data_IF_371543667648
#
_entry.id   IF_371543667648
#
_cell.length_a   1.000
_cell.length_b   1.000
_cell.length_c   1.000
_cell.angle_alpha   90.00
_cell.angle_beta   90.00
_cell.angle_gamma   90.00
#
_symmetry.space_group_name_H-M   'P 1'
#
loop_
_entity.id
_entity.type
_entity.pdbx_description
1 polymer ?
#
# COMPACT_ATOMS: atom_id res chain seq x y z
N UNK A 1 -8.33 27.21 39.23
CA UNK A 1 -8.28 25.65 39.51
C UNK A 1 -7.92 24.92 38.17
N UNK A 2 -6.73 24.68 37.66
CA UNK A 2 -6.75 24.50 36.21
C UNK A 2 -7.01 23.14 35.65
N UNK A 3 -8.27 22.23 35.37
CA UNK A 3 -8.65 20.96 35.04
C UNK A 3 -7.59 20.71 34.25
N UNK A 4 -5.97 20.04 34.05
CA UNK A 4 -5.63 19.18 33.09
C UNK A 4 -6.44 18.17 32.69
N UNK A 5 -6.85 18.73 31.36
CA UNK A 5 -7.25 17.38 30.47
C UNK A 5 -6.13 16.20 30.22
N UNK A 6 -5.95 15.12 31.24
CA UNK A 6 -5.16 14.13 30.62
C UNK A 6 -5.04 13.75 29.54
N UNK A 7 -4.85 13.89 28.56
CA UNK A 7 -4.60 13.88 27.30
C UNK A 7 -3.87 12.52 27.53
N UNK A 8 -4.50 11.19 27.69
CA UNK A 8 -3.64 9.65 27.48
C UNK A 8 -2.98 9.47 25.95
N UNK A 9 -1.69 9.56 26.38
CA UNK A 9 -0.70 9.24 24.79
C UNK A 9 -0.75 7.85 24.33
N UNK A 10 -2.23 7.46 23.96
CA UNK A 10 -2.24 6.04 23.36
C UNK A 10 -0.87 5.29 22.86
N UNK A 11 -0.35 6.65 22.15
CA UNK A 11 0.52 6.36 21.25
C UNK A 11 1.98 5.75 21.85
N UNK A 12 2.49 5.92 23.59
CA UNK A 12 3.03 5.44 24.02
C UNK A 12 3.05 3.78 24.83
N UNK A 13 1.91 3.15 24.48
CA UNK A 13 1.80 2.15 24.85
C UNK A 13 1.77 1.30 23.44
N UNK A 14 1.40 1.73 22.70
CA UNK A 14 1.57 0.72 21.42
C UNK A 14 2.84 -0.17 21.09
N UNK A 15 2.51 -1.54 20.94
CA UNK A 15 4.02 -2.03 20.14
C UNK A 15 4.89 -1.42 19.52
N UNK A 16 5.86 -1.01 19.21
CA UNK A 16 7.30 -0.81 18.57
C UNK A 16 7.33 -1.19 17.78
N UNK A 17 7.27 -1.58 15.96
CA UNK A 17 7.22 -2.63 14.94
C UNK A 17 8.95 -2.42 15.09
N UNK A 18 9.33 -3.58 14.40
CA UNK A 18 11.24 -4.03 14.12
C UNK A 18 10.64 -3.14 12.56
N UNK A 19 11.71 -2.35 12.24
CA UNK A 19 11.91 -2.01 11.06
C UNK A 19 13.13 -3.19 10.31
N UNK A 20 13.04 -3.55 9.38
CA UNK A 20 14.09 -4.61 8.73
C UNK A 20 14.75 -3.64 7.65
N UNK A 21 16.18 -3.57 8.29
CA UNK A 21 17.17 -2.89 6.86
C UNK A 21 17.24 -3.26 5.64
N UNK A 22 16.92 -3.14 4.27
CA UNK A 22 17.10 -3.52 3.12
C UNK A 22 18.78 -2.78 3.28
N UNK A 23 18.84 -1.49 3.13
CA UNK A 23 20.00 -0.76 2.77
C UNK A 23 19.89 -0.38 3.80
N UNK A 24 21.23 0.95 3.77
CA UNK A 24 22.11 1.81 4.56
C UNK A 24 20.49 3.14 4.66
N UNK A 25 20.17 3.33 3.96
CA UNK A 25 18.72 4.16 3.96
C UNK A 25 17.54 4.07 3.36
N UNK A 26 16.92 2.62 3.12
CA UNK A 26 15.93 1.98 2.90
C UNK A 26 15.33 0.70 4.32
N UNK A 27 14.12 1.01 4.73
CA UNK A 27 14.33 0.06 5.54
C UNK A 27 12.14 -0.31 5.24
N UNK A 28 11.89 -1.55 5.42
CA UNK A 28 10.71 -2.08 5.43
C UNK A 28 9.99 -2.55 7.34
N UNK A 29 9.20 -1.51 6.76
CA UNK A 29 8.33 -1.63 8.53
C UNK A 29 6.64 -2.46 7.72
N UNK A 30 6.49 -4.05 8.78
CA UNK A 30 5.66 -4.74 8.84
C UNK A 30 4.90 -4.76 10.54
N UNK A 31 3.46 -4.62 9.38
CA UNK A 31 2.52 -5.06 10.28
C UNK A 31 1.94 -6.63 10.10
N UNK A 32 0.90 -7.07 11.04
CA UNK A 32 0.46 -8.32 10.30
C UNK A 32 -0.97 -8.57 11.13
N UNK A 33 -1.87 -8.49 10.21
CA UNK A 33 -3.57 -8.45 10.16
C UNK A 33 -3.65 -10.04 10.09
N UNK A 34 -3.74 -11.27 11.43
CA UNK A 34 -4.28 -12.09 11.15
C UNK A 34 -3.19 -13.31 10.32
N UNK A 35 -2.19 -12.74 10.20
CA UNK A 35 -0.88 -13.47 9.72
C UNK A 35 -0.15 -13.50 8.31
N UNK A 36 -1.29 -12.46 7.91
CA UNK A 36 -0.72 -11.43 6.67
C UNK A 36 0.37 -10.14 7.06
N UNK A 37 1.26 -10.61 6.18
CA UNK A 37 2.25 -9.19 6.34
C UNK A 37 1.10 -7.98 5.35
N UNK A 38 1.60 -6.66 6.13
CA UNK A 38 1.58 -5.16 5.44
C UNK A 38 3.05 -4.61 5.44
N UNK A 39 3.51 -4.22 4.86
CA UNK A 39 4.30 -3.56 4.44
C UNK A 39 4.52 -2.01 3.90
N UNK A 40 5.10 -1.58 4.98
CA UNK A 40 5.20 0.04 4.42
C UNK A 40 6.92 0.01 4.45
N UNK A 41 7.20 0.92 3.63
CA UNK A 41 8.58 1.82 3.04
C UNK A 41 9.09 3.11 3.43
N UNK A 42 10.39 3.31 4.43
CA UNK A 42 10.69 4.22 4.55
C UNK A 42 11.68 4.09 3.65
N UNK A 43 11.99 5.22 2.98
CA UNK A 43 13.32 5.92 2.19
C UNK A 43 14.08 7.31 2.55
N UNK A 44 15.34 7.03 3.09
CA UNK A 44 15.77 8.22 4.02
C UNK A 44 17.08 8.91 3.14
N UNK A 45 16.54 9.86 2.49
CA UNK A 45 17.68 10.79 1.75
C UNK A 45 18.35 11.42 2.48
N UNK A 46 19.33 12.51 2.03
CA UNK A 46 19.74 14.18 2.81
C UNK A 46 19.39 14.81 3.38
N UNK A 47 18.12 15.53 3.20
CA UNK A 47 17.57 16.24 3.46
C UNK A 47 15.66 16.04 4.11
N UNK A 48 15.33 14.83 3.26
CA UNK A 48 14.15 14.50 4.00
C UNK A 48 13.92 13.00 3.86
N UNK A 49 12.79 12.52 4.47
CA UNK A 49 12.85 10.60 4.45
C UNK A 49 10.89 11.03 3.94
N UNK A 50 10.69 9.74 3.11
CA UNK A 50 9.74 9.59 2.67
C UNK A 50 8.93 8.01 3.38
N UNK A 51 7.95 8.07 3.58
CA UNK A 51 7.56 6.89 4.34
C UNK A 51 6.17 6.76 2.80
N UNK A 52 6.00 5.19 2.32
CA UNK A 52 5.08 5.25 1.51
C UNK A 52 4.31 3.56 2.54
N UNK A 53 2.93 4.21 2.47
CA UNK A 53 1.96 3.85 3.12
C UNK A 53 1.87 3.84 4.63
N UNK A 54 0.85 3.47 5.14
CA UNK A 54 0.82 3.80 6.75
C UNK A 54 0.73 2.90 7.79
N UNK A 55 0.25 1.87 6.62
CA UNK A 55 -0.58 0.36 7.39
C UNK A 55 -1.66 0.94 7.96
N UNK A 56 -2.15 -0.77 8.82
CA UNK A 56 -3.27 -0.71 9.90
C UNK A 56 -3.45 -0.23 11.33
N UNK A 57 -2.43 0.78 11.12
CA UNK A 57 -2.21 1.49 12.40
C UNK A 57 -2.37 0.10 13.80
N UNK A 58 -1.81 -0.47 13.96
CA UNK A 58 -1.61 -1.32 14.82
C UNK A 58 -0.42 -1.50 15.96
N UNK A 59 0.11 -0.86 15.06
CA UNK A 59 1.81 -0.64 15.68
C UNK A 59 1.69 0.84 15.91
N UNK A 60 2.89 1.39 16.81
CA UNK A 60 3.47 2.47 16.84
C UNK A 60 4.69 2.91 15.23
N UNK A 61 4.04 2.92 14.37
CA UNK A 61 5.16 3.12 13.49
C UNK A 61 6.06 4.36 13.29
N UNK A 62 5.15 5.62 13.73
CA UNK A 62 6.31 7.16 14.02
C UNK A 62 7.22 6.45 14.87
N UNK A 63 7.22 6.25 15.56
CA UNK A 63 8.03 6.03 17.45
C UNK A 63 9.42 4.89 16.15
N UNK A 64 9.08 4.13 15.49
CA UNK A 64 9.86 2.97 14.91
C UNK A 64 10.63 4.00 13.87
N UNK A 65 10.26 5.13 13.20
CA UNK A 65 10.88 5.98 12.02
C UNK A 65 11.56 6.64 13.02
N UNK A 66 11.28 7.31 14.10
CA UNK A 66 12.07 8.41 14.99
C UNK A 66 13.26 7.74 15.50
N UNK A 67 13.31 6.23 15.31
CA UNK A 67 14.79 5.37 15.90
C UNK A 67 15.59 5.35 14.89
N UNK A 68 15.21 5.23 13.62
CA UNK A 68 15.89 5.76 11.82
C UNK A 68 16.25 7.04 11.70
N UNK A 69 15.50 7.68 12.10
CA UNK A 69 15.84 9.22 11.21
C UNK A 69 14.73 10.11 12.18
N UNK A 70 15.76 11.28 12.04
CA UNK A 70 14.95 12.90 12.35
C UNK A 70 15.03 13.95 11.54
N UNK A 71 14.98 13.42 10.85
CA UNK A 71 14.81 14.39 9.29
C UNK A 71 13.21 14.58 8.84
N UNK A 72 12.67 15.42 8.93
CA UNK A 72 11.59 16.36 8.12
C UNK A 72 11.11 15.09 7.38
N UNK A 73 9.97 14.31 7.59
CA UNK A 73 9.43 12.91 6.49
C UNK A 73 7.88 13.41 6.21
N UNK A 74 8.04 13.41 4.81
CA UNK A 74 7.29 12.76 3.81
C UNK A 74 6.47 11.42 3.45
N UNK A 75 5.45 12.27 3.62
CA UNK A 75 4.23 10.96 3.83
C UNK A 75 3.29 10.11 1.93
N UNK A 76 3.23 9.12 1.72
CA UNK A 76 2.61 9.23 0.96
C UNK A 76 2.07 7.77 -0.12
N UNK A 77 0.83 8.10 -0.37
CA UNK A 77 0.20 6.30 -0.21
C UNK A 77 0.25 5.68 -1.53
N UNK A 78 0.10 4.45 -1.71
CA UNK A 78 0.22 3.95 -2.97
C UNK A 78 -1.47 3.94 -3.55
N UNK A 79 -2.71 4.07 -2.69
CA UNK A 79 -4.11 3.40 -3.11
C UNK A 79 -4.71 3.61 -2.25
N UNK A 80 -6.29 3.27 -1.75
CA UNK A 80 -6.99 4.12 -1.26
C UNK A 80 -7.36 3.43 -0.20
N UNK A 81 -6.78 1.57 -0.07
CA UNK A 81 -7.65 0.49 0.97
C UNK A 81 -7.27 1.04 2.33
N UNK A 82 -7.47 0.39 2.83
CA UNK A 82 -7.09 0.40 4.40
C UNK A 82 -5.78 0.21 5.00
N UNK A 83 -5.56 -0.97 4.74
CA UNK A 83 -3.73 -1.45 5.07
C UNK A 83 -3.00 -0.33 4.34
N UNK A 84 -3.51 0.57 3.84
CA UNK A 84 -2.21 2.08 3.34
C UNK A 84 -2.43 3.11 3.78
N UNK A 85 -3.69 3.44 4.55
CA UNK A 85 -4.21 4.64 5.08
C UNK A 85 -4.69 4.83 6.33
N UNK A 86 -4.60 3.88 7.04
CA UNK A 86 -5.19 3.85 8.47
C UNK A 86 -4.63 4.42 9.41
N UNK A 87 -2.89 4.70 8.96
CA UNK A 87 -2.08 5.20 9.63
C UNK A 87 -1.72 6.77 9.45
N UNK A 88 -2.36 7.18 8.54
CA UNK A 88 -2.56 8.89 7.69
C UNK A 88 -2.41 9.51 9.06
N UNK A 89 -3.42 9.71 9.81
CA UNK A 89 -3.64 10.37 10.96
C UNK A 89 -2.38 10.50 11.88
N UNK A 90 -1.62 10.06 11.89
CA UNK A 90 -0.40 10.06 12.63
C UNK A 90 0.29 11.31 11.95
N UNK A 91 0.31 11.68 10.96
CA UNK A 91 0.97 12.62 9.95
C UNK A 91 0.07 14.30 9.65
N UNK A 92 0.71 15.09 9.91
CA UNK A 92 0.10 16.32 9.25
C UNK A 92 -0.54 16.60 8.01
N UNK A 93 0.71 15.68 7.45
CA UNK A 93 0.57 15.81 5.73
C UNK A 93 0.90 14.41 5.42
N UNK A 94 -0.42 14.20 4.25
CA UNK A 94 0.17 12.98 3.43
C UNK A 94 -0.34 13.33 2.25
N UNK A 95 0.39 12.64 1.74
CA UNK A 95 0.12 13.06 -0.26
C UNK A 95 -0.65 11.74 -0.79
N UNK A 96 -1.46 11.38 -1.73
CA UNK A 96 -2.22 10.80 -1.87
C UNK A 96 -2.65 10.97 -3.06
N UNK A 97 -3.02 9.68 -4.06
CA UNK A 97 -3.08 9.66 -5.50
C UNK A 97 -4.50 10.14 -5.70
N UNK A 98 -5.53 11.12 -6.17
CA UNK A 98 -6.65 12.13 -6.05
C UNK A 98 -7.37 11.46 -6.83
N UNK A 99 -7.12 10.29 -7.92
CA UNK A 99 -7.71 9.06 -8.87
C UNK A 99 -8.46 8.15 -8.16
N UNK A 100 -8.42 7.93 -6.51
CA UNK A 100 -8.22 7.06 -5.76
C UNK A 100 -9.16 7.53 -4.61
N UNK A 101 -9.70 8.84 -4.76
CA UNK A 101 -10.35 9.49 -3.43
C UNK A 101 -11.51 8.99 -2.87
N UNK A 102 -12.55 7.96 -4.07
CA UNK A 102 -13.62 7.59 -3.83
C UNK A 102 -13.01 6.16 -3.06
N UNK A 103 -12.56 5.42 -3.17
CA UNK A 103 -11.20 4.29 -2.56
C UNK A 103 -11.01 4.61 -1.24
N UNK A 104 -10.74 5.53 -0.68
CA UNK A 104 -10.17 6.63 0.60
C UNK A 104 -11.61 6.29 1.28
N UNK A 105 -12.19 7.65 0.67
CA UNK A 105 -13.51 7.52 1.74
C UNK A 105 -14.41 6.84 1.79
N UNK A 106 -14.14 5.61 0.98
CA UNK A 106 -15.13 4.60 1.02
C UNK A 106 -14.21 3.65 2.26
N UNK A 107 -13.23 3.37 2.11
CA UNK A 107 -12.77 2.52 3.26
C UNK A 107 -12.44 3.73 4.56
N UNK A 108 -11.97 5.03 4.81
CA UNK A 108 -12.24 5.71 5.88
C UNK A 108 -13.85 5.45 6.24
N UNK A 109 -15.10 5.66 5.85
CA UNK A 109 -16.59 5.63 6.08
C UNK A 109 -16.74 4.32 7.08
N UNK A 110 -15.88 3.39 6.27
CA UNK A 110 -16.67 1.51 6.41
C UNK A 110 -16.16 1.70 7.89
N UNK A 111 -16.90 1.23 8.48
CA UNK A 111 -17.05 0.92 10.31
C UNK A 111 -16.12 -0.46 10.13
N UNK A 112 -15.24 -0.97 11.32
CA UNK A 112 -14.67 -2.29 11.32
C UNK A 112 -15.64 -3.46 11.43
N UNK A 113 -16.39 -3.30 11.85
CA UNK A 113 -18.05 -4.32 12.05
C UNK A 113 -18.52 -4.64 10.47
N UNK A 114 -18.46 -3.68 9.54
CA UNK A 114 -18.51 -4.07 7.92
C UNK A 114 -17.83 -4.61 7.13
N UNK A 115 -16.50 -5.27 7.67
CA UNK A 115 -15.50 -6.27 7.25
C UNK A 115 -16.14 -7.41 7.40
N UNK A 116 -16.10 -8.55 6.70
CA UNK A 116 -16.26 -9.93 6.30
C UNK A 116 -15.35 -10.40 7.00
N UNK A 117 -15.50 -10.84 8.55
CA UNK A 117 -14.63 -11.30 9.81
C UNK A 117 -15.05 -12.77 9.57
N UNK A 118 -14.16 -13.16 8.87
CA UNK A 118 -13.87 -15.19 9.18
C UNK A 118 -14.54 -15.22 10.45
N UNK A 119 -15.44 -16.23 10.47
CA UNK A 119 -16.17 -16.52 11.78
C UNK A 119 -15.17 -17.57 12.47
N UNK A 120 -14.14 -17.18 13.78
CA UNK A 120 -14.16 -17.74 14.49
C UNK A 120 -13.99 -16.87 16.25
N UNK A 121 -13.76 -17.69 16.96
CA UNK A 121 -14.40 -17.41 19.10
C UNK A 121 -13.06 -16.43 19.54
N UNK A 122 -11.82 -16.92 18.60
CA UNK A 122 -10.98 -15.81 18.83
C UNK A 122 -11.26 -14.59 18.07
N UNK A 123 -11.10 -14.30 17.14
CA UNK A 123 -11.22 -12.75 15.79
C UNK A 123 -12.58 -12.34 17.27
N UNK A 124 -13.30 -12.72 17.29
CA UNK A 124 -14.54 -11.71 18.12
C UNK A 124 -14.06 -11.22 18.98
N UNK A 125 -13.28 -11.62 19.73
CA UNK A 125 -12.83 -11.21 21.08
C UNK A 125 -11.92 -9.72 21.05
N UNK A 126 -10.54 -9.78 19.66
CA UNK A 126 -10.24 -8.84 19.75
C UNK A 126 -10.89 -7.86 18.69
N UNK A 127 -11.36 -8.36 17.90
CA UNK A 127 -12.66 -7.65 17.46
C UNK A 127 -13.45 -6.36 18.30
N UNK A 128 -13.73 -6.93 19.18
CA UNK A 128 -14.79 -6.58 20.52
C UNK A 128 -13.65 -5.31 21.12
N UNK A 129 -12.68 -5.75 21.37
CA UNK A 129 -11.82 -4.71 21.87
C UNK A 129 -11.35 -3.86 21.26
N UNK A 130 -10.97 -4.02 20.72
CA UNK A 130 -9.82 -2.70 19.14
C UNK A 130 -10.94 -1.74 18.12
N UNK A 131 -12.26 -2.42 17.79
CA UNK A 131 -13.19 -1.64 17.41
C UNK A 131 -13.56 -0.27 17.48
N UNK A 132 -13.96 -0.26 19.12
CA UNK A 132 -14.69 0.69 19.24
C UNK A 132 -13.53 2.05 19.68
N UNK A 133 -12.22 1.49 19.99
CA UNK A 133 -11.30 2.78 19.87
C UNK A 133 -10.79 2.86 19.00
N UNK A 134 -10.65 2.10 17.77
CA UNK A 134 -10.16 2.46 16.32
C UNK A 134 -11.21 3.24 15.84
N UNK A 135 -12.61 3.43 15.98
CA UNK A 135 -13.59 4.39 15.81
C UNK A 135 -13.76 5.72 16.34
N UNK A 136 -12.87 5.96 17.58
CA UNK A 136 -12.75 6.72 18.51
C UNK A 136 -11.68 7.64 17.47
N UNK A 137 -10.65 7.21 17.55
CA UNK A 137 -9.35 7.71 16.56
C UNK A 137 -10.14 8.12 15.21
N UNK A 138 -10.53 7.47 14.39
CA UNK A 138 -10.97 7.89 13.20
C UNK A 138 -12.06 9.27 13.19
N UNK A 139 -12.58 9.40 14.33
CA UNK A 139 -13.50 10.25 14.32
C UNK A 139 -13.13 11.76 14.74
N UNK A 140 -11.89 11.59 15.39
CA UNK A 140 -11.41 12.89 15.69
C UNK A 140 -10.52 13.21 14.98
N UNK A 141 -10.10 13.12 13.39
CA UNK A 141 -9.05 13.67 12.95
C UNK A 141 -9.93 13.86 11.21
N UNK A 142 -9.75 15.04 10.51
CA UNK A 142 -10.23 14.93 9.32
C UNK A 142 -8.87 14.30 8.23
N UNK A 143 -8.96 13.16 7.65
CA UNK A 143 -8.28 12.77 6.46
C UNK A 143 -7.90 14.05 5.69
N UNK A 144 -7.38 14.92 5.60
CA UNK A 144 -7.22 15.88 4.74
C UNK A 144 -5.84 15.39 4.36
N UNK A 145 -5.70 15.22 2.93
CA UNK A 145 -4.32 14.89 2.34
C UNK A 145 -4.18 15.91 1.18
N UNK A 146 -2.55 15.88 0.89
CA UNK A 146 -2.48 16.75 -0.69
C UNK A 146 -2.46 16.02 -2.07
N UNK A 147 -2.64 16.65 -2.98
CA UNK A 147 -2.46 16.14 -3.93
C UNK A 147 -0.68 15.35 -4.15
N UNK A 148 -0.14 14.46 -5.12
CA UNK A 148 0.64 14.24 -5.43
C UNK A 148 1.84 15.47 -5.96
N UNK A 149 2.81 15.64 -6.06
CA UNK A 149 3.64 16.33 -6.40
C UNK A 149 3.41 16.84 -7.70
N UNK A 150 2.84 17.55 -8.97
CA UNK A 150 3.03 17.77 -10.11
C UNK A 150 3.91 17.21 -10.73
N UNK A 151 5.14 17.43 -10.80
CA UNK A 151 6.50 17.25 -11.52
C UNK A 151 6.76 15.76 -11.38
N UNK A 152 5.74 14.91 -10.72
CA UNK A 152 5.97 13.33 -10.81
C UNK A 152 7.37 12.70 -10.16
N UNK A 153 7.94 13.30 -9.14
CA UNK A 153 8.67 12.63 -8.00
C UNK A 153 9.01 13.10 -6.81
N UNK A 154 9.68 12.95 -5.60
CA UNK A 154 9.99 13.75 -4.18
C UNK A 154 11.62 13.74 -4.75
N UNK A 155 12.29 14.77 -4.58
CA UNK A 155 13.58 14.82 -4.20
C UNK A 155 14.01 14.55 -2.41
N UNK A 156 14.42 13.68 -2.17
CA UNK A 156 14.75 13.62 -0.75
C UNK A 156 16.22 14.28 -0.35
N UNK A 157 16.75 15.14 -1.08
CA UNK A 157 18.15 15.47 -1.30
C UNK A 157 18.78 14.75 -1.70
N UNK A 158 18.82 14.85 -3.38
CA UNK A 158 19.73 14.65 -4.17
C UNK A 158 19.40 12.28 -4.37
N UNK A 159 18.49 12.16 -3.68
CA UNK A 159 17.72 10.87 -3.91
C UNK A 159 16.06 11.18 -4.36
N UNK A 160 16.12 10.62 -5.66
CA UNK A 160 14.90 11.03 -6.79
C UNK A 160 13.95 9.45 -6.21
N UNK A 161 12.66 9.97 -6.10
CA UNK A 161 11.36 8.87 -6.77
C UNK A 161 10.80 9.43 -6.77
N UNK A 162 11.08 8.74 -8.02
CA UNK A 162 9.91 9.00 -9.15
C UNK A 162 8.39 8.52 -8.85
N UNK A 163 7.07 9.07 -9.03
CA UNK A 163 5.89 8.27 -9.13
C UNK A 163 5.70 8.08 -10.38
N UNK A 164 4.91 6.92 -10.37
CA UNK A 164 4.36 6.04 -11.89
C UNK A 164 2.84 6.11 -11.16
N UNK A 165 2.08 6.23 -12.00
CA UNK A 165 0.71 5.61 -12.45
C UNK A 165 0.70 4.51 -12.45
N UNK A 166 0.12 3.75 -11.81
CA UNK A 166 -0.06 2.43 -12.35
C UNK A 166 -1.20 1.73 -11.84
N UNK A 167 -2.36 2.12 -12.59
CA UNK A 167 -4.12 1.60 -12.20
C UNK A 167 -3.92 -0.38 -12.43
N UNK A 168 -4.88 -0.42 -11.77
CA UNK A 168 -5.03 -2.27 -11.86
C UNK A 168 -5.78 -2.79 -10.85
N UNK A 169 -4.73 -2.82 -9.57
CA UNK A 169 -5.48 -2.95 -8.08
C UNK A 169 -6.78 -2.00 -7.39
N UNK A 170 -6.08 -0.75 -8.10
CA UNK A 170 -7.40 0.35 -7.60
C UNK A 170 -6.89 1.23 -9.26
N UNK A 171 -8.22 1.46 -9.52
CA UNK A 171 -7.55 2.75 -10.32
C UNK A 171 -7.18 4.18 -10.38
N UNK A 172 -7.04 4.35 -9.27
CA UNK A 172 -6.01 5.18 -8.95
C UNK A 172 -4.78 4.49 -8.47
N UNK A 173 -4.64 3.44 -8.25
CA UNK A 173 -2.97 2.86 -7.58
C UNK A 173 -1.86 3.85 -8.64
N UNK A 174 -0.53 4.02 -7.60
CA UNK A 174 0.86 4.36 -7.58
C UNK A 174 1.53 3.71 -7.13
N UNK A 175 2.65 4.01 -8.25
CA UNK A 175 3.88 2.85 -7.31
C UNK A 175 5.58 4.07 -7.16
N UNK A 176 5.90 3.61 -6.73
CA UNK A 176 7.01 5.10 -6.36
C UNK A 176 8.61 4.20 -6.60
N UNK A 177 9.16 4.66 -7.84
CA UNK A 177 10.46 4.29 -8.33
C UNK A 177 11.97 5.04 -7.58
N UNK A 178 12.00 4.55 -6.71
CA UNK A 178 13.57 5.22 -6.26
C UNK A 178 14.70 4.73 -7.65
N UNK A 179 15.04 5.56 -8.35
CA UNK A 179 15.43 5.61 -9.61
C UNK A 179 17.05 5.21 -9.58
N UNK A 180 17.57 5.80 -8.43
CA UNK A 180 19.03 5.25 -8.16
C UNK A 180 19.59 3.73 -7.85
N UNK A 181 18.37 3.50 -7.30
CA UNK A 181 18.62 1.87 -6.43
C UNK A 181 17.55 0.57 -7.61
N UNK A 182 16.71 1.60 -8.90
CA UNK A 182 16.10 0.42 -9.41
C UNK A 182 14.80 -0.18 -8.51
N UNK A 183 14.87 0.16 -7.53
CA UNK A 183 13.34 -0.71 -6.58
C UNK A 183 12.24 0.06 -7.02
N UNK A 184 10.85 -0.39 -6.89
CA UNK A 184 9.88 -0.20 -7.20
C UNK A 184 9.03 -0.59 -6.21
N UNK A 185 8.48 0.53 -5.08
CA UNK A 185 7.32 -0.20 -4.41
C UNK A 185 5.85 0.27 -5.18
N UNK A 186 5.26 -1.10 -5.13
CA UNK A 186 4.02 -1.10 -6.21
C UNK A 186 2.83 -1.29 -5.48
N UNK A 187 2.98 -0.95 -4.36
CA UNK A 187 1.74 -1.11 -3.79
C UNK A 187 1.06 -2.74 -3.92
N UNK A 188 -0.29 -3.19 -4.25
CA UNK A 188 -0.64 -4.23 -4.30
C UNK A 188 -0.62 -4.74 -5.81
N UNK A 189 0.00 -4.02 -6.60
CA UNK A 189 -0.29 -4.21 -8.36
C UNK A 189 0.43 -5.80 -8.43
N UNK A 190 1.43 -6.50 -7.79
CA UNK A 190 1.77 -7.66 -8.04
C UNK A 190 1.93 -8.42 -6.07
N UNK A 191 1.66 -9.77 -6.13
CA UNK A 191 2.06 -10.23 -5.02
C UNK A 191 2.50 -11.57 -5.06
N UNK A 192 3.72 -12.25 -4.36
CA UNK A 192 4.19 -13.12 -4.27
C UNK A 192 3.40 -14.70 -4.68
N UNK A 193 1.99 -14.62 -3.85
CA UNK A 193 0.54 -15.61 -4.07
C UNK A 193 0.16 -15.41 -4.82
N UNK A 194 -0.56 -13.95 -4.76
CA UNK A 194 -1.90 -13.61 -5.04
C UNK A 194 -1.60 -12.43 -6.13
N UNK A 195 -2.36 -11.81 -7.26
CA UNK A 195 -2.61 -11.10 -7.91
C UNK A 195 -4.32 -10.46 -8.00
N UNK A 196 -4.67 -9.32 -7.41
CA UNK A 196 -6.17 -9.17 -7.54
C UNK A 196 -6.37 -8.11 -8.06
N UNK A 197 -7.30 -8.27 -9.18
CA UNK A 197 -7.91 -7.40 -9.82
C UNK A 197 -9.42 -7.70 -10.09
N UNK A 198 -10.07 -7.42 -8.62
CA UNK A 198 -11.45 -8.53 -8.93
C UNK A 198 -12.22 -7.67 -8.03
N UNK A 199 -11.70 -6.13 -7.28
CA UNK A 199 -12.53 -5.56 -6.93
C UNK A 199 -13.48 -4.30 -7.24
N UNK A 200 -14.43 -3.83 -7.03
CA UNK A 200 -15.50 -2.86 -7.75
C UNK A 200 -14.32 -1.86 -7.97
N UNK A 201 -13.98 -1.37 -7.35
CA UNK A 201 -12.19 -0.48 -7.11
C UNK A 201 -11.47 -0.64 -8.49
N UNK A 202 -11.26 -1.82 -8.88
CA UNK A 202 -10.54 -2.29 -9.92
C UNK A 202 -10.34 -1.50 -11.10
N UNK A 203 -9.19 -1.01 -12.06
CA UNK A 203 -9.56 -0.88 -13.01
C UNK A 203 -9.95 -2.53 -13.90
N UNK A 204 -10.33 -1.76 -15.27
CA UNK A 204 -10.44 -3.30 -16.31
C UNK A 204 -9.11 -4.02 -16.14
N UNK A 205 -9.12 -5.27 -16.60
CA UNK A 205 -8.02 -5.99 -17.11
C UNK A 205 -7.10 -5.77 -18.47
N UNK A 206 -7.38 -4.95 -19.31
CA UNK A 206 -6.77 -4.33 -20.28
C UNK A 206 -6.23 -3.37 -19.83
N UNK A 207 -6.44 -2.12 -19.13
CA UNK A 207 -5.73 -1.00 -18.00
C UNK A 207 -4.38 -1.98 -17.37
N UNK A 208 -4.87 -2.93 -16.96
CA UNK A 208 -3.91 -3.74 -15.99
C UNK A 208 -2.75 -4.42 -16.46
N UNK A 209 -3.09 -4.90 -17.51
CA UNK A 209 -2.38 -5.59 -18.92
C UNK A 209 -1.11 -4.38 -19.31
N UNK A 210 -2.00 -3.34 -19.75
CA UNK A 210 -1.30 -2.37 -20.37
C UNK A 210 -0.25 -1.56 -19.08
N UNK A 211 -0.36 -1.17 -17.72
CA UNK A 211 0.41 -1.37 -16.85
C UNK A 211 1.70 -2.22 -16.79
N UNK A 212 0.96 -2.90 -16.55
CA UNK A 212 2.40 -4.58 -16.46
C UNK A 212 3.35 -4.53 -17.68
N UNK A 213 2.20 -3.69 -19.07
CA UNK A 213 3.60 -3.69 -20.16
C UNK A 213 4.14 -2.19 -20.14
N UNK A 214 3.98 -1.23 -19.30
CA UNK A 214 5.08 -0.46 -19.13
C UNK A 214 5.95 -0.37 -18.09
N UNK A 215 5.45 -1.16 -16.99
CA UNK A 215 6.69 -1.75 -16.05
C UNK A 215 7.62 -2.59 -16.71
N UNK A 216 7.09 -3.36 -17.46
CA UNK A 216 8.07 -4.49 -18.73
C UNK A 216 9.11 -3.49 -18.97
N UNK A 217 8.37 -2.66 -19.74
CA UNK A 217 9.49 -1.72 -20.57
C UNK A 217 10.47 -1.18 -19.48
N UNK A 218 9.94 -0.47 -18.77
CA UNK A 218 11.43 -0.33 -17.65
C UNK A 218 12.13 -0.91 -17.15
N UNK A 219 11.16 -2.40 -16.81
CA UNK A 219 12.65 -3.50 -16.69
C UNK A 219 13.51 -3.83 -17.61
N UNK A 220 13.11 -3.76 -18.75
CA UNK A 220 14.06 -4.18 -20.19
C UNK A 220 14.76 -2.68 -20.57
N UNK A 221 14.79 -1.81 -19.86
CA UNK A 221 15.33 -0.61 -20.40
C UNK A 221 16.49 -0.64 -18.63
N UNK A 222 16.23 -1.49 -17.87
CA UNK A 222 17.25 -1.49 -16.47
C UNK A 222 17.05 -0.80 -15.54
N UNK A 223 15.72 0.38 -15.82
CA UNK A 223 15.58 1.16 -14.71
C UNK A 223 14.67 0.60 -13.59
N UNK A 224 14.07 -0.58 -13.78
CA UNK A 224 13.13 -1.70 -12.76
C UNK A 224 14.24 -2.67 -12.22
N UNK A 225 14.88 -2.98 -11.10
CA UNK A 225 15.12 -4.28 -10.94
C UNK A 225 14.59 -5.02 -10.02
N UNK A 226 14.04 -4.78 -9.06
CA UNK A 226 13.27 -5.44 -7.94
C UNK A 226 12.08 -4.92 -7.65
N UNK A 227 10.74 -5.39 -7.55
CA UNK A 227 9.58 -5.22 -6.14
C UNK A 227 9.39 -5.02 -5.39
N UNK A 228 8.99 -3.83 -4.73
CA UNK A 228 8.68 -4.49 -2.98
C UNK A 228 7.26 -3.83 -2.68
N UNK A 229 6.44 -4.98 -2.95
CA UNK A 229 5.16 -5.02 -2.76
C UNK A 229 4.36 -4.62 -1.04
N UNK A 230 3.27 -4.45 -0.89
CA UNK A 230 2.83 -4.12 0.27
C UNK A 230 2.21 -5.13 0.92
N UNK A 231 1.95 -6.41 0.21
CA UNK A 231 1.85 -7.77 0.93
C UNK A 231 2.75 -9.02 0.56
N UNK A 232 3.05 -10.08 1.36
CA UNK A 232 4.05 -10.84 1.02
C UNK A 232 5.61 -10.73 1.43
N UNK A 233 6.03 -11.94 0.84
CA UNK A 233 7.96 -11.92 0.66
C UNK A 233 8.29 -10.27 0.02
N UNK A 234 9.19 -10.08 -0.04
CA UNK A 234 9.74 -8.43 -0.29
C UNK A 234 11.34 -8.54 -0.26
N UNK A 235 12.11 -8.46 -1.07
CA UNK A 235 11.75 -8.05 -2.76
C UNK A 235 11.30 -9.29 -2.91
N UNK A 236 10.27 -8.86 -4.37
CA UNK A 236 10.32 -9.68 -5.47
C UNK A 236 11.04 -9.73 -6.32
N UNK A 237 11.19 -10.57 -7.84
CA UNK A 237 11.74 -10.74 -9.00
C UNK A 237 10.79 -9.68 -9.53
N UNK A 238 11.50 -9.36 -10.63
CA UNK A 238 10.52 -8.20 -11.94
C UNK A 238 10.36 -9.32 -13.01
N UNK A 239 10.36 -10.38 -12.96
CA UNK A 239 9.81 -11.97 -13.45
C UNK A 239 8.52 -11.52 -13.09
N UNK A 240 8.06 -11.41 -12.20
CA UNK A 240 6.41 -11.40 -11.74
C UNK A 240 5.58 -10.99 -12.74
N UNK A 241 6.04 -9.50 -13.58
CA UNK A 241 5.30 -8.70 -14.38
C UNK A 241 5.33 -9.41 -15.53
N UNK A 242 6.22 -10.43 -15.66
CA UNK A 242 6.22 -11.14 -17.05
C UNK A 242 5.06 -12.29 -17.10
N UNK A 243 4.96 -12.99 -15.62
CA UNK A 243 3.62 -13.45 -15.03
C UNK A 243 2.54 -13.03 -15.36
N UNK A 244 2.31 -11.83 -15.05
CA UNK A 244 0.97 -11.39 -14.97
C UNK A 244 1.00 -10.60 -16.42
N UNK A 245 1.66 -10.36 -16.94
CA UNK A 245 1.27 -9.73 -18.49
C UNK A 245 0.53 -11.42 -19.09
N UNK A 246 1.06 -12.53 -18.82
CA UNK A 246 0.98 -13.52 -19.78
C UNK A 246 -0.09 -13.99 -19.44
N UNK A 247 -0.71 -13.99 -18.12
CA UNK A 247 -1.79 -14.54 -17.77
C UNK A 247 -2.86 -13.45 -18.18
N UNK A 248 -2.73 -11.70 -17.55
CA UNK A 248 -3.62 -11.08 -18.37
C UNK A 248 -4.09 -11.10 -19.94
N UNK A 249 -2.98 -11.40 -20.97
CA UNK A 249 -3.18 -11.71 -21.62
C UNK A 249 -3.65 -12.72 -22.71
N UNK A 250 -3.37 -13.84 -21.72
CA UNK A 250 -4.67 -14.90 -22.11
C UNK A 250 -5.80 -14.71 -21.98
N UNK A 251 -6.14 -14.22 -20.29
CA UNK A 251 -7.60 -13.58 -20.33
C UNK A 251 -8.16 -12.91 -21.66
N UNK A 252 -7.57 -11.90 -21.41
CA UNK A 252 -8.10 -10.80 -22.80
C UNK A 252 -8.75 -11.82 -24.34
N UNK A 253 -7.55 -12.43 -24.73
CA UNK A 253 -7.58 -13.23 -25.58
C UNK A 253 -8.68 -13.95 -25.64
N UNK A 254 -9.38 -14.46 -24.78
CA UNK A 254 -10.77 -15.52 -24.48
C UNK A 254 -9.98 -16.79 -24.45
N UNK A 255 -8.87 -16.87 -23.65
CA UNK A 255 -8.14 -18.35 -23.09
C UNK A 255 -8.92 -18.65 -21.89
N UNK A 256 -9.39 -17.82 -21.67
CA UNK A 256 -9.84 -18.15 -19.74
C UNK A 256 -11.65 -17.60 -19.39
N UNK A 257 -12.32 -17.47 -20.89
CA UNK A 257 -13.61 -16.58 -20.59
C UNK A 257 -14.54 -16.64 -19.41
N UNK A 258 -14.47 -17.62 -18.67
CA UNK A 258 -15.01 -18.02 -17.71
C UNK A 258 -15.00 -17.92 -16.32
N UNK A 259 -13.19 -17.76 -16.56
CA UNK A 259 -12.62 -17.89 -14.89
C UNK A 259 -12.17 -16.66 -14.16
N UNK A 260 -12.92 -16.22 -13.08
CA UNK A 260 -12.69 -15.13 -12.33
C UNK A 260 -11.18 -15.27 -11.63
N UNK A 261 -10.72 -16.68 -11.75
CA UNK A 261 -9.42 -17.30 -10.82
C UNK A 261 -8.36 -18.20 -11.67
N UNK A 262 -7.31 -18.18 -11.54
CA UNK A 262 -6.57 -18.52 -12.56
C UNK A 262 -5.48 -18.74 -11.35
N UNK A 263 -5.26 -19.99 -11.49
CA UNK A 263 -3.75 -20.38 -10.90
C UNK A 263 -2.38 -20.58 -11.66
N UNK A 264 -1.60 -20.13 -11.73
CA UNK A 264 -0.34 -20.20 -12.73
C UNK A 264 1.07 -19.91 -12.30
N UNK A 265 1.61 -20.80 -12.29
CA UNK A 265 3.09 -20.75 -11.32
C UNK A 265 2.90 -20.51 -10.06
N UNK A 266 2.21 -20.77 -9.64
CA UNK A 266 1.80 -20.96 -8.51
C UNK A 266 1.76 -20.00 -7.79
N UNK A 267 1.06 -18.99 -8.55
CA UNK A 267 0.24 -17.81 -7.98
C UNK A 267 -1.56 -17.69 -8.65
N UNK A 268 -1.86 -17.05 -7.68
CA UNK A 268 -3.51 -16.65 -8.06
C UNK A 268 -3.74 -15.72 -8.39
N UNK A 269 -4.21 -15.51 -9.50
CA UNK A 269 -4.96 -14.30 -10.30
C UNK A 269 -6.37 -14.04 -10.14
N UNK A 270 -6.52 -12.83 -9.95
CA UNK A 270 -8.34 -13.04 -9.58
C UNK A 270 -8.78 -11.78 -10.46
N UNK A 271 -9.52 -11.67 -11.20
CA UNK A 271 -9.87 -10.76 -12.41
C UNK A 271 -11.54 -10.36 -11.87
N UNK A 272 -12.33 -9.56 -12.07
CA UNK A 272 -13.50 -8.93 -12.66
C UNK A 272 -13.23 -9.15 -14.19
N UNK A 273 -14.31 -9.74 -14.66
CA UNK A 273 -14.49 -10.02 -15.85
C UNK A 273 -15.95 -8.73 -16.06
N UNK A 274 -15.41 -7.69 -16.70
CA UNK A 274 -16.74 -6.60 -17.16
C UNK A 274 -17.88 -7.45 -18.08
N UNK A 275 -18.65 -7.83 -17.82
CA UNK A 275 -19.74 -8.60 -18.45
C UNK A 275 -20.29 -7.42 -19.63
N UNK A 276 -20.37 -7.91 -20.94
CA UNK A 276 -20.92 -7.03 -21.81
C UNK A 276 -21.70 -6.40 -21.52
N UNK A 277 -21.98 -5.10 -21.33
CA UNK A 277 -23.56 -4.46 -21.25
C UNK A 277 -23.76 -4.48 -22.79
#
# INVERSE_FOLDING_TARGET
>A
MKHGKMVLNWSDNMFTPKAHKIDDTTFRITEYDRGHAVNMYLLVGKEHALLIDTGLNLTNVPKAIRRITDLPLWVCNTHGHSEQILGNHWYPEVFFPEEDEDVFRKYMNESPSSRNTPSGRLGSLVSAVYSPLQDLIRYNRPSEHEALPEDGFFDLGGRIVGILKTPGHTHGSVSYLDEASGRLFCGDLVGEKEILVDFAESSSLDVYETTVSLLLGLVEDGKISQLYPSHGNSPLSADILRTAQEVSSMVLRGDHKDAMTINYQGIEFRFRLTGNH
#
